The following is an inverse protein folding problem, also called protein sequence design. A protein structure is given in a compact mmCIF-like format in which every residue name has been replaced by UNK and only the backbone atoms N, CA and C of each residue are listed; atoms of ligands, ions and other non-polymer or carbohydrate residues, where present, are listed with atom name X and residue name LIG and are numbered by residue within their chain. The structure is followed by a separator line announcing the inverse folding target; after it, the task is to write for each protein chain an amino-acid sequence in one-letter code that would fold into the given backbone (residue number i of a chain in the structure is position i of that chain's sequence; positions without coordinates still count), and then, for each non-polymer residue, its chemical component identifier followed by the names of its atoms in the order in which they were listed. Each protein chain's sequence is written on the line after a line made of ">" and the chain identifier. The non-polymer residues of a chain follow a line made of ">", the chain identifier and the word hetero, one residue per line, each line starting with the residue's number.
data_IF_248552751686
#
_entry.id   IF_248552751686
#
_cell.length_a   1.000
_cell.length_b   1.000
_cell.length_c   1.000
_cell.angle_alpha   90.00
_cell.angle_beta   90.00
_cell.angle_gamma   90.00
#
_symmetry.space_group_name_H-M   'P 1'
#
loop_
_entity.id
_entity.type
_entity.pdbx_description
1 polymer ?
#
# COMPACT_ATOMS: atom_id res chain seq x y z
N UNK A 1 8.35 -2.61 7.51
CA UNK A 1 7.95 -3.56 8.69
C UNK A 1 6.07 -3.49 8.76
N UNK A 2 5.82 -4.50 9.04
CA UNK A 2 3.90 -4.68 8.80
C UNK A 2 3.86 -4.35 10.31
N UNK A 3 3.20 -4.34 10.92
CA UNK A 3 2.26 -4.27 12.35
C UNK A 3 0.76 -3.94 12.18
N UNK A 4 -0.03 -5.28 12.54
CA UNK A 4 -1.70 -5.16 12.85
C UNK A 4 -1.36 -3.98 13.77
N UNK A 5 -1.93 -2.72 13.83
CA UNK A 5 -2.68 -1.74 14.66
C UNK A 5 -4.26 -1.71 15.20
N UNK A 6 -4.65 -2.79 14.61
CA UNK A 6 -6.23 -2.74 15.21
C UNK A 6 -6.42 -4.03 14.26
N UNK A 7 -7.63 -5.07 15.07
CA UNK A 7 -8.20 -6.55 14.16
C UNK A 7 -7.85 -6.10 12.64
N UNK A 8 -7.80 -6.61 11.72
CA UNK A 8 -7.86 -6.40 10.18
C UNK A 8 -6.94 -5.09 9.57
N UNK A 9 -6.36 -4.11 10.34
CA UNK A 9 -5.72 -3.00 10.04
C UNK A 9 -4.52 -3.10 10.21
N UNK A 10 -3.50 -2.86 9.02
CA UNK A 10 -2.24 -3.19 9.23
C UNK A 10 -1.54 -1.84 8.32
N UNK A 11 -0.75 -1.56 9.17
CA UNK A 11 0.51 -0.49 8.66
C UNK A 11 1.84 -0.83 7.98
N UNK A 12 1.90 -0.75 7.31
CA UNK A 12 2.62 -1.20 6.10
C UNK A 12 4.11 0.03 6.05
N UNK A 13 5.12 0.22 6.60
CA UNK A 13 5.94 1.14 6.38
C UNK A 13 6.89 0.72 5.06
N UNK A 14 6.43 2.04 4.21
CA UNK A 14 6.81 1.78 3.02
C UNK A 14 8.39 2.48 2.94
N UNK A 15 9.70 2.81 2.70
CA UNK A 15 10.77 3.75 2.90
C UNK A 15 10.33 4.69 1.83
N UNK A 16 10.61 5.87 2.16
CA UNK A 16 11.49 7.18 1.52
C UNK A 16 12.49 7.34 0.83
N UNK A 17 12.22 7.30 -0.33
CA UNK A 17 13.81 7.41 -0.99
C UNK A 17 14.43 8.40 -0.77
N UNK A 18 15.73 8.96 -0.35
CA UNK A 18 16.63 10.12 0.00
C UNK A 18 16.33 9.96 1.11
N UNK A 19 15.70 9.33 1.97
CA UNK A 19 15.52 9.41 3.55
C UNK A 19 15.73 8.03 4.25
N UNK A 20 16.98 7.53 4.70
CA UNK A 20 16.67 6.50 5.15
C UNK A 20 16.14 6.34 6.57
N UNK A 21 15.65 7.64 7.52
CA UNK A 21 15.17 8.09 8.65
C UNK A 21 13.92 8.12 8.40
N UNK A 22 13.24 8.08 7.51
CA UNK A 22 11.90 8.26 7.11
C UNK A 22 11.01 7.26 6.08
N UNK A 23 9.49 6.75 6.76
CA UNK A 23 8.43 5.97 5.96
C UNK A 23 7.77 7.04 5.92
N UNK A 24 6.64 6.39 4.53
CA UNK A 24 5.18 6.76 4.77
C UNK A 24 4.65 5.53 5.68
N UNK A 25 3.65 6.00 6.08
CA UNK A 25 2.95 4.74 6.34
C UNK A 25 1.28 4.55 5.38
N UNK A 26 1.57 3.17 4.90
CA UNK A 26 0.47 2.48 4.23
C UNK A 26 -0.18 1.70 4.84
N UNK A 27 -1.81 1.87 4.77
CA UNK A 27 -2.42 1.23 5.70
C UNK A 27 -3.27 -0.12 4.53
N UNK A 28 -3.37 -1.28 5.23
CA UNK A 28 -4.28 -2.00 4.51
C UNK A 28 -5.23 -2.42 5.60
N UNK A 29 -6.57 -2.39 4.80
CA UNK A 29 -7.59 -3.09 5.90
C UNK A 29 -8.54 -4.11 5.08
N UNK A 30 -8.51 -5.44 5.68
CA UNK A 30 -9.00 -6.55 5.60
C UNK A 30 -10.71 -7.08 5.43
N UNK A 31 -11.27 -7.13 4.60
CA UNK A 31 -12.73 -7.71 5.42
C UNK A 31 -13.32 -8.50 3.93
N UNK A 32 -13.33 -9.27 4.55
CA UNK A 32 -14.48 -10.74 4.09
C UNK A 32 -13.83 -10.81 2.45
N UNK A 33 -12.48 -10.90 2.72
CA UNK A 33 -11.46 -11.64 1.15
C UNK A 33 -11.29 -10.27 0.28
N UNK A 34 -11.45 -9.05 0.95
CA UNK A 34 -11.39 -7.73 -0.04
C UNK A 34 -10.20 -6.66 0.78
N UNK A 35 -9.97 -6.55 -0.07
CA UNK A 35 -9.16 -4.96 0.84
C UNK A 35 -9.54 -3.92 0.35
N UNK A 36 -8.87 -2.73 1.07
CA UNK A 36 -8.76 -1.52 0.65
C UNK A 36 -7.34 -1.20 1.13
N UNK A 37 -6.40 -0.69 0.07
CA UNK A 37 -5.13 -0.12 0.57
C UNK A 37 -4.92 1.40 1.10
N UNK A 38 -4.51 1.60 1.74
CA UNK A 38 -4.63 3.32 1.55
C UNK A 38 -3.27 3.93 1.36
N UNK A 39 -3.14 4.86 0.60
CA UNK A 39 -1.66 5.15 -0.47
C UNK A 39 -0.79 3.92 -0.34
N UNK A 40 0.31 4.34 -0.90
CA UNK A 40 0.69 3.32 -1.45
C UNK A 40 2.79 3.22 -1.33
N UNK A 41 2.79 4.90 -2.05
CA UNK A 41 4.20 5.00 -1.90
C UNK A 41 4.88 4.93 -3.48
N UNK A 42 6.13 5.92 -3.62
CA UNK A 42 6.95 6.23 -4.67
C UNK A 42 7.27 4.92 -5.50
N UNK A 43 7.32 5.67 -6.72
CA UNK A 43 7.58 4.28 -7.82
C UNK A 43 9.21 3.99 -7.93
N UNK A 44 9.52 3.50 -7.09
CA UNK A 44 10.85 3.23 -6.79
C UNK A 44 10.85 1.41 -6.82
N UNK A 45 11.86 0.89 -7.01
CA UNK A 45 12.33 -0.38 -7.04
C UNK A 45 11.97 -0.86 -5.21
N UNK A 46 12.74 -0.15 -4.24
CA UNK A 46 12.95 -0.38 -2.99
C UNK A 46 11.25 0.14 -2.41
N UNK A 47 10.45 1.04 -3.19
CA UNK A 47 9.53 0.62 -2.28
C UNK A 47 8.72 -0.49 -2.92
N UNK A 48 8.19 -0.69 -4.18
CA UNK A 48 8.35 -1.97 -4.73
C UNK A 48 8.48 -3.07 -4.08
N UNK A 49 9.69 -3.63 -3.78
CA UNK A 49 10.05 -4.81 -3.12
C UNK A 49 9.65 -4.79 -1.76
N UNK A 50 9.40 -3.75 -1.02
CA UNK A 50 8.93 -3.65 0.59
C UNK A 50 7.22 -4.02 0.41
N UNK A 51 6.67 -3.10 -0.34
CA UNK A 51 4.94 -3.30 -0.86
C UNK A 51 4.92 -4.51 -0.77
N UNK A 52 5.58 -5.29 -2.14
CA UNK A 52 5.08 -6.75 -2.03
C UNK A 52 5.68 -7.59 -1.30
N UNK A 53 6.31 -7.18 -0.34
CA UNK A 53 6.96 -7.98 0.33
C UNK A 53 5.94 -8.13 1.63
N UNK A 54 5.65 -6.83 2.30
CA UNK A 54 4.01 -6.77 2.78
C UNK A 54 2.97 -7.67 2.41
N UNK A 55 2.52 -7.37 1.01
CA UNK A 55 1.52 -7.81 0.75
C UNK A 55 1.34 -9.69 0.55
N UNK A 56 2.70 -10.08 0.27
CA UNK A 56 3.07 -11.88 0.36
C UNK A 56 2.92 -11.85 1.86
N UNK A 57 3.39 -10.99 2.44
CA UNK A 57 3.53 -11.55 4.59
C UNK A 57 1.86 -11.69 4.32
N UNK A 58 0.91 -10.90 4.48
CA UNK A 58 -0.18 -11.16 4.52
C UNK A 58 -0.92 -11.55 3.28
N UNK A 59 -0.96 -12.07 2.86
CA UNK A 59 -1.46 -13.11 2.01
C UNK A 59 -2.72 -12.36 1.06
N UNK A 60 -2.38 -11.28 0.38
CA UNK A 60 -3.24 -10.56 -0.35
C UNK A 60 -2.90 -10.99 -2.06
N UNK A 61 -4.46 -10.70 -2.25
CA UNK A 61 -4.63 -11.10 -3.72
C UNK A 61 -4.87 -9.16 -4.21
N UNK A 62 -4.08 -9.19 -4.68
CA UNK A 62 -3.99 -7.91 -5.56
C UNK A 62 -5.89 -7.60 -6.39
N UNK A 63 -6.43 -8.93 -6.65
CA UNK A 63 -7.49 -9.38 -7.67
C UNK A 63 -8.41 -8.24 -6.43
N UNK A 64 -8.17 -8.07 -5.68
CA UNK A 64 -9.02 -7.81 -4.66
C UNK A 64 -9.05 -7.09 -3.59
N UNK A 65 -7.79 -5.82 -4.16
CA UNK A 65 -7.93 -4.49 -3.80
C UNK A 65 -7.96 -3.59 -4.75
N UNK A 66 -8.35 -2.41 -3.66
CA UNK A 66 -9.36 -1.51 -4.33
C UNK A 66 -8.36 -0.31 -3.25
N UNK A 67 -8.06 0.73 -3.81
CA UNK A 67 -7.44 1.99 -3.51
C UNK A 67 -7.59 3.10 -3.24
N UNK A 68 -7.42 3.72 -1.60
CA UNK A 68 -7.76 5.40 -1.52
C UNK A 68 -6.47 5.76 -1.34
N UNK A 69 -6.45 7.10 -2.00
CA UNK A 69 -5.26 7.94 -1.81
C UNK A 69 -5.22 8.96 -1.05
N UNK A 70 -4.75 9.55 0.10
CA UNK A 70 -5.39 10.52 0.91
C UNK A 70 -4.67 11.61 0.16
N UNK A 71 -3.12 11.66 -0.56
CA UNK A 71 -2.82 13.15 -1.20
C UNK A 71 -1.84 12.31 -2.56
N UNK A 72 -2.60 13.27 -3.38
CA UNK A 72 -2.00 13.42 -5.09
C UNK A 72 -0.26 13.85 -5.17
N UNK A 73 0.80 13.36 -4.28
CA UNK A 73 1.64 12.90 -3.98
C UNK A 73 2.31 11.72 -4.68
N UNK A 74 3.90 11.80 -5.32
CA UNK A 74 4.23 10.59 -5.44
C UNK A 74 4.48 9.46 -4.99
N UNK A 75 4.57 10.18 -3.73
CA UNK A 75 5.15 9.10 -2.37
C UNK A 75 4.00 8.65 -1.72
N UNK A 76 2.68 8.54 -2.42
CA UNK A 76 1.17 8.46 -1.84
C UNK A 76 0.77 7.27 -3.20
N UNK A 77 0.67 8.15 -4.23
CA UNK A 77 0.24 7.34 -5.08
C UNK A 77 1.44 6.53 -6.18
N UNK A 78 2.76 6.60 -6.56
CA UNK A 78 3.68 6.85 -7.20
C UNK A 78 3.11 4.77 -7.68
N UNK A 79 3.19 4.07 -6.82
CA UNK A 79 3.21 2.80 -6.97
C UNK A 79 1.54 2.00 -7.67
N UNK A 80 0.07 2.94 -7.39
CA UNK A 80 -0.94 2.15 -8.38
C UNK A 80 -0.63 1.85 -9.36
N UNK A 81 -0.27 2.58 -10.10
CA UNK A 81 -0.05 1.63 -11.68
C UNK A 81 0.11 0.63 -11.33
N UNK A 82 1.35 0.06 -10.33
CA UNK A 82 2.26 -1.09 -10.49
C UNK A 82 1.39 -2.60 -9.68
N UNK A 83 0.46 -1.93 -8.82
CA UNK A 83 -0.37 -2.42 -7.95
C UNK A 83 -1.69 -3.04 -8.43
N UNK A 84 -2.31 -1.75 -9.08
CA UNK A 84 -3.95 -2.34 -9.67
C UNK A 84 -3.87 -3.58 -10.55
N UNK A 85 -4.75 -3.87 -10.13
CA UNK A 85 -5.41 -4.85 -11.27
C UNK A 85 -6.68 -4.42 -11.76
N UNK A 86 -7.27 -5.14 -12.89
CA UNK A 86 -8.28 -4.75 -13.79
C UNK A 86 -9.65 -4.78 -12.76
N UNK A 87 -10.59 -3.95 -12.73
CA UNK A 87 -11.61 -3.96 -11.79
C UNK A 87 -11.51 -3.48 -10.85
N UNK A 88 -10.37 -3.10 -10.46
CA UNK A 88 -9.96 -2.49 -8.94
C UNK A 88 -10.89 -0.59 -9.26
N UNK A 89 -10.70 -0.46 -7.75
CA UNK A 89 -11.55 1.07 -8.24
C UNK A 89 -10.23 1.74 -6.65
N UNK A 90 -9.85 3.16 -7.59
CA UNK A 90 -9.32 4.07 -6.94
C UNK A 90 -10.02 5.37 -6.62
N UNK A 91 -10.25 5.22 -4.98
CA UNK A 91 -11.01 6.57 -4.73
C UNK A 91 -9.75 7.96 -4.44
N UNK A 92 -10.03 9.03 -4.46
CA UNK A 92 -9.30 10.10 -4.19
C UNK A 92 -9.43 10.90 -2.74
N UNK A 93 -9.01 11.34 -2.43
CA UNK A 93 -9.53 12.58 -1.02
C UNK A 93 -9.83 13.91 -1.97
#
# INVERSE_FOLDING_TARGET
>A
MVAEVFPNIYRLEIPLPGNPLKAINSYLIKDQGRYLQIDTGMNRVECQEAMCKYLQELSVDLKHVDFFITHLHADHLGLVSELVQEGAKIYFN
#
